data_IF_796610699383
#
_entry.id   IF_796610699383
#
_cell.length_a   1.000
_cell.length_b   1.000
_cell.length_c   1.000
_cell.angle_alpha   90.00
_cell.angle_beta   90.00
_cell.angle_gamma   90.00
#
_symmetry.space_group_name_H-M   'P 1'
#
loop_
_entity.id
_entity.type
_entity.pdbx_description
1 polymer ?
#
# COMPACT_ATOMS: atom_id res chain seq x y z
N UNK A 1 -4.69 17.57 16.44
CA UNK A 1 -5.22 17.41 14.81
C UNK A 1 -5.33 16.24 14.70
N UNK A 2 -6.63 15.96 14.11
CA UNK A 2 -7.14 14.90 13.61
C UNK A 2 -6.71 14.18 12.75
N UNK A 3 -6.31 12.89 12.12
CA UNK A 3 -5.90 12.33 11.43
C UNK A 3 -6.69 11.90 10.15
N UNK A 4 -6.18 12.10 8.93
CA UNK A 4 -7.33 12.01 8.39
C UNK A 4 -6.90 10.69 7.74
N UNK A 5 -7.67 9.60 7.64
CA UNK A 5 -7.69 8.24 7.60
C UNK A 5 -7.93 8.39 6.16
N UNK A 6 -7.30 7.02 5.38
CA UNK A 6 -8.11 6.34 4.19
C UNK A 6 -9.45 5.73 4.48
N UNK A 7 -10.15 6.14 3.26
CA UNK A 7 -11.32 5.62 3.05
C UNK A 7 -11.44 4.13 1.69
N UNK A 8 -12.43 3.24 2.48
CA UNK A 8 -12.14 2.27 0.87
C UNK A 8 -12.66 2.99 -0.09
N UNK A 9 -13.28 3.52 -0.43
CA UNK A 9 -13.81 4.36 -1.85
C UNK A 9 -12.27 4.78 -2.50
N UNK A 10 -11.49 5.42 -1.45
CA UNK A 10 -9.91 6.17 -1.86
C UNK A 10 -9.19 4.56 -2.41
N UNK A 11 -8.87 3.54 -1.95
CA UNK A 11 -8.91 2.29 -2.80
C UNK A 11 -8.81 2.08 -3.83
N UNK A 12 -10.57 1.78 -3.77
CA UNK A 12 -10.72 1.70 -5.30
C UNK A 12 -10.44 2.09 -6.34
N UNK A 13 -10.49 3.77 -5.74
CA UNK A 13 -11.22 4.74 -6.84
C UNK A 13 -9.25 4.86 -7.41
N UNK A 14 -8.63 4.63 -6.90
CA UNK A 14 -6.86 4.29 -7.01
C UNK A 14 -6.63 3.41 -7.88
N UNK A 15 -7.31 2.14 -7.69
CA UNK A 15 -6.63 0.62 -8.58
C UNK A 15 -7.56 0.68 -9.81
N UNK A 16 -8.96 0.93 -9.90
CA UNK A 16 -9.77 1.73 -11.21
C UNK A 16 -8.94 3.02 -12.39
N UNK A 17 -8.66 3.63 -11.31
CA UNK A 17 -7.59 4.89 -12.48
C UNK A 17 -6.67 4.09 -12.93
N UNK A 18 -6.04 3.20 -12.25
CA UNK A 18 -4.52 2.37 -12.86
C UNK A 18 -4.86 2.03 -13.90
N UNK A 19 -6.01 0.45 -13.44
CA UNK A 19 -6.55 0.18 -14.95
C UNK A 19 -7.13 0.66 -15.95
N UNK A 20 -7.79 1.83 -15.94
CA UNK A 20 -8.35 3.02 -17.09
C UNK A 20 -7.09 3.36 -17.40
N UNK A 21 -5.75 4.00 -16.89
CA UNK A 21 -4.81 4.44 -17.40
C UNK A 21 -4.25 3.20 -18.30
N UNK A 22 -4.03 1.79 -17.70
CA UNK A 22 -3.23 0.97 -18.53
C UNK A 22 -4.00 0.45 -19.99
N UNK A 23 -5.48 0.66 -20.14
CA UNK A 23 -6.04 0.70 -21.69
C UNK A 23 -6.20 1.94 -22.26
N UNK A 24 -5.50 3.27 -21.93
CA UNK A 24 -4.86 4.05 -22.62
C UNK A 24 -3.71 4.18 -22.69
N UNK A 25 -2.66 3.20 -22.14
CA UNK A 25 -1.11 3.17 -22.31
C UNK A 25 -0.47 1.57 -22.34
N UNK A 26 0.26 1.72 -23.27
CA UNK A 26 0.57 0.22 -23.39
C UNK A 26 2.04 -0.18 -22.73
N UNK A 27 2.42 1.02 -22.22
CA UNK A 27 3.56 0.81 -20.91
C UNK A 27 3.06 0.51 -19.82
N UNK A 28 1.71 0.93 -19.63
CA UNK A 28 1.15 0.38 -18.34
C UNK A 28 0.40 -1.03 -18.35
N UNK A 29 1.05 -1.89 -17.64
CA UNK A 29 1.11 -3.55 -17.79
C UNK A 29 -0.62 -3.32 -16.49
N UNK A 30 -1.39 -4.02 -17.01
CA UNK A 30 -2.54 -4.49 -15.97
C UNK A 30 -3.01 -6.12 -16.20
N UNK A 31 -2.76 -6.85 -15.35
CA UNK A 31 -3.39 -8.12 -15.71
C UNK A 31 -4.01 -9.15 -14.82
N UNK A 32 -5.36 -8.13 -14.52
CA UNK A 32 -6.17 -8.76 -13.29
C UNK A 32 -6.93 -9.49 -14.35
N UNK A 33 -7.53 -10.64 -13.54
CA UNK A 33 -8.42 -11.24 -14.32
C UNK A 33 -10.00 -11.08 -13.68
N UNK A 34 -10.86 -11.21 -14.39
CA UNK A 34 -12.17 -11.12 -13.75
C UNK A 34 -12.41 -12.29 -12.86
N UNK A 35 -11.68 -13.41 -12.96
CA UNK A 35 -11.48 -14.55 -12.18
C UNK A 35 -11.74 -14.60 -10.45
N UNK A 36 -10.58 -12.70 -10.10
CA UNK A 36 -10.26 -12.70 -8.87
C UNK A 36 -11.25 -11.71 -8.51
N UNK A 37 -11.92 -11.56 -8.22
CA UNK A 37 -12.88 -9.96 -7.59
C UNK A 37 -12.38 -9.70 -6.29
N UNK A 38 -12.14 -8.46 -6.32
CA UNK A 38 -12.12 -7.79 -5.45
C UNK A 38 -11.94 -7.65 -4.13
N UNK A 39 -11.40 -7.92 -2.83
CA UNK A 39 -11.80 -8.39 -1.64
C UNK A 39 -12.30 -7.78 -0.78
N UNK A 40 -13.16 -6.53 -1.12
CA UNK A 40 -14.03 -5.99 -0.24
C UNK A 40 -13.64 -6.20 1.07
N UNK A 41 -14.07 -7.08 1.56
CA UNK A 41 -14.14 -7.08 3.62
C UNK A 41 -12.22 -6.76 3.44
N UNK A 42 -11.57 -7.48 3.01
CA UNK A 42 -9.98 -7.04 3.57
C UNK A 42 -9.91 -5.71 3.48
N UNK A 43 -10.44 -5.30 2.44
CA UNK A 43 -9.92 -3.75 2.65
C UNK A 43 -10.92 -2.69 3.67
N UNK A 44 -11.81 -3.50 3.69
CA UNK A 44 -12.58 -2.55 4.90
C UNK A 44 -12.08 -2.99 6.35
N UNK A 45 -11.15 -4.27 6.69
CA UNK A 45 -11.07 -4.61 7.74
C UNK A 45 -9.23 -3.41 7.83
N UNK A 46 -8.89 -3.69 6.79
CA UNK A 46 -7.53 -2.78 6.28
C UNK A 46 -7.92 -1.23 7.06
N UNK A 47 -9.13 -0.39 6.88
CA UNK A 47 -9.44 1.10 7.50
C UNK A 47 -9.98 0.60 8.69
N UNK A 48 -10.57 -0.50 8.84
CA UNK A 48 -11.29 -0.66 10.36
C UNK A 48 -9.93 -0.80 11.37
N UNK A 49 -9.14 -1.71 11.44
CA UNK A 49 -7.37 -1.88 11.77
C UNK A 49 -6.46 -0.78 12.10
N UNK A 50 -6.53 0.30 10.92
CA UNK A 50 -5.68 1.12 11.02
C UNK A 50 -5.32 1.87 12.33
N UNK A 51 -3.84 1.86 12.78
CA UNK A 51 -3.82 1.94 14.40
C UNK A 51 -3.62 3.60 14.63
N UNK A 52 -5.03 3.75 14.82
CA UNK A 52 -5.36 5.44 15.43
C UNK A 52 -4.28 6.17 16.08
N UNK A 53 -3.32 5.66 17.35
CA UNK A 53 -2.56 5.61 17.87
C UNK A 53 -1.39 5.98 17.88
N UNK A 54 -0.89 5.59 16.64
CA UNK A 54 0.54 5.88 16.10
C UNK A 54 0.59 7.42 14.96
N UNK A 55 1.38 7.55 14.85
CA UNK A 55 1.93 8.87 14.18
C UNK A 55 2.00 8.70 12.68
N UNK A 56 1.13 9.72 12.01
CA UNK A 56 1.15 9.78 10.54
C UNK A 56 2.13 8.85 9.49
N UNK A 57 3.47 8.89 9.81
CA UNK A 57 4.18 8.22 9.24
C UNK A 57 4.26 6.95 9.96
N UNK A 58 3.40 6.44 10.91
CA UNK A 58 3.49 5.32 11.01
C UNK A 58 2.49 4.27 10.04
N UNK A 59 1.30 5.28 10.44
CA UNK A 59 0.29 4.92 9.68
C UNK A 59 0.17 4.72 7.91
N UNK A 60 1.03 5.33 7.56
CA UNK A 60 1.08 5.40 6.04
C UNK A 60 1.83 4.07 6.05
N UNK A 61 3.10 3.88 6.96
CA UNK A 61 3.69 2.27 6.61
C UNK A 61 2.94 1.43 6.84
N UNK A 62 2.11 1.43 7.93
CA UNK A 62 0.69 0.35 8.15
C UNK A 62 0.17 0.16 6.75
N UNK A 63 -0.19 1.41 6.10
CA UNK A 63 -1.05 0.92 4.44
C UNK A 63 -0.06 0.61 3.70
N UNK A 64 0.94 1.15 3.26
CA UNK A 64 1.83 0.58 1.91
C UNK A 64 2.44 -0.97 2.25
N UNK A 65 2.36 -1.35 3.84
CA UNK A 65 2.51 -2.69 3.78
C UNK A 65 1.16 -3.47 3.60
N UNK A 66 0.44 -3.23 4.84
CA UNK A 66 -0.69 -4.13 4.52
C UNK A 66 -1.69 -4.43 3.37
N UNK A 67 -1.54 -2.80 2.00
CA UNK A 67 -2.55 -3.09 0.86
C UNK A 67 -1.53 -4.16 -0.05
N UNK A 68 -0.38 -4.39 -0.01
CA UNK A 68 0.42 -5.07 -0.42
C UNK A 68 0.44 -6.47 -0.06
N UNK A 69 0.47 -6.62 1.36
CA UNK A 69 0.14 -8.31 1.42
C UNK A 69 -1.10 -8.52 1.58
N UNK A 70 -1.93 -7.41 1.17
CA UNK A 70 -3.57 -8.80 1.58
C UNK A 70 -3.84 -9.04 0.04
N UNK A 71 -2.66 -8.59 -0.94
CA UNK A 71 -3.01 -8.45 -2.73
C UNK A 71 -4.71 -8.80 -2.78
N UNK A 72 -5.19 -7.59 -1.94
CA UNK A 72 -6.98 -7.53 -2.25
C UNK A 72 -7.55 -7.19 -3.39
N UNK A 73 -6.33 -6.93 -4.44
CA UNK A 73 -6.56 -6.48 -6.15
C UNK A 73 -6.61 -7.32 -6.82
N UNK A 74 -7.23 -7.54 -8.00
CA UNK A 74 -6.93 -8.78 -9.07
C UNK A 74 -5.15 -8.09 -9.99
N UNK A 75 -5.15 -7.14 -9.85
CA UNK A 75 -3.38 -6.85 -9.88
C UNK A 75 -3.28 -5.14 -9.65
N UNK A 76 -2.12 -4.64 -9.34
CA UNK A 76 -1.77 -3.70 -9.30
C UNK A 76 -1.62 -3.22 -7.97
N UNK A 77 -1.79 -4.36 -6.58
CA UNK A 77 -1.62 -3.85 -5.39
C UNK A 77 -0.51 -3.27 -4.98
N UNK A 78 0.69 -3.17 -5.53
CA UNK A 78 1.78 -2.22 -5.17
C UNK A 78 1.65 -1.15 -5.54
N UNK A 79 1.23 -0.69 -6.89
CA UNK A 79 0.77 0.64 -7.32
C UNK A 79 0.13 1.12 -6.77
N UNK A 80 -1.16 0.83 -6.42
CA UNK A 80 -2.03 1.15 -5.35
C UNK A 80 -1.96 1.42 -4.00
N UNK A 81 -0.88 0.62 -3.51
CA UNK A 81 -0.32 0.71 -2.01
C UNK A 81 0.57 2.18 -1.49
N UNK A 82 1.33 2.24 -2.81
CA UNK A 82 2.27 3.33 -2.91
C UNK A 82 1.55 4.94 -3.15
N UNK A 83 0.62 4.53 -4.23
CA UNK A 83 -0.52 5.71 -4.54
C UNK A 83 -1.17 6.05 -3.70
N UNK A 84 -1.98 4.92 -2.75
CA UNK A 84 -2.54 5.13 -1.72
C UNK A 84 -1.46 5.71 -0.29
N UNK A 85 -0.49 5.49 0.11
CA UNK A 85 0.15 5.92 1.43
C UNK A 85 0.62 7.49 0.84
N UNK A 86 0.72 7.99 -0.66
CA UNK A 86 1.01 9.00 -0.79
C UNK A 86 -0.05 10.19 -1.36
N UNK A 87 -1.45 9.56 -1.03
CA UNK A 87 -2.49 10.77 -0.62
C UNK A 87 -3.02 10.32 0.82
N UNK A 88 -2.63 9.50 1.41
CA UNK A 88 -2.70 9.57 2.86
C UNK A 88 -1.77 10.48 3.39
N UNK A 89 -0.09 10.50 2.67
CA UNK A 89 0.35 11.74 3.46
C UNK A 89 0.54 12.98 2.83
N UNK A 90 -0.24 13.00 1.98
CA UNK A 90 -0.66 14.68 1.38
C UNK A 90 -1.86 15.39 2.29
N UNK A 91 -2.77 14.51 2.53
CA UNK A 91 -3.80 14.66 3.44
C UNK A 91 -3.73 14.97 4.99
N UNK A 92 -2.65 14.44 5.21
CA UNK A 92 -2.15 14.97 6.72
C UNK A 92 -1.24 15.78 6.63
N UNK A 93 -0.26 16.64 5.47
CA UNK A 93 0.34 17.51 5.67
C UNK A 93 1.81 17.82 5.42
N UNK A 94 2.28 16.16 4.70
CA UNK A 94 3.36 15.77 4.02
C UNK A 94 3.22 15.50 2.60
N UNK A 95 3.97 15.62 1.88
CA UNK A 95 5.15 15.91 0.61
C UNK A 95 5.69 14.22 0.37
N UNK A 96 5.52 13.68 -0.32
CA UNK A 96 6.08 12.26 -0.51
C UNK A 96 6.65 12.33 -1.69
N UNK A 97 7.85 12.91 -1.89
CA UNK A 97 8.96 12.42 -3.34
C UNK A 97 9.90 11.74 -3.48
N UNK A 98 9.64 10.20 -3.67
CA UNK A 98 10.62 9.25 -4.63
C UNK A 98 10.92 8.96 -6.33
N UNK A 99 11.49 8.80 -6.47
CA UNK A 99 12.68 8.72 -7.77
C UNK A 99 11.79 7.19 -8.34
N UNK A 100 11.78 7.26 -9.48
CA UNK A 100 11.33 5.68 -9.79
C UNK A 100 11.99 4.65 -10.09
N UNK A 101 13.19 4.50 -9.92
CA UNK A 101 14.73 4.06 -9.53
C UNK A 101 14.53 3.05 -8.14
N UNK A 102 14.20 4.66 -6.89
CA UNK A 102 13.83 4.11 -5.75
C UNK A 102 12.73 3.57 -5.53
N UNK A 103 11.42 3.52 -5.95
CA UNK A 103 10.30 2.29 -5.67
C UNK A 103 10.87 1.44 -6.44
N UNK A 104 11.69 1.18 -7.46
CA UNK A 104 11.83 -0.15 -8.32
C UNK A 104 12.73 -0.91 -7.11
N UNK A 105 13.64 -0.23 -6.67
CA UNK A 105 14.38 -1.04 -5.37
C UNK A 105 13.76 -1.14 -4.25
N UNK A 106 12.96 -0.64 -3.50
CA UNK A 106 11.77 -0.72 -2.79
C UNK A 106 11.04 -1.82 -3.25
N UNK A 107 10.65 -2.19 -4.13
CA UNK A 107 10.02 -3.57 -4.51
C UNK A 107 10.56 -4.41 -4.40
N UNK A 108 12.06 -4.25 -4.88
CA UNK A 108 12.65 -5.39 -4.90
C UNK A 108 12.93 -6.37 -3.62
N UNK A 109 13.17 -5.36 -2.70
CA UNK A 109 13.52 -5.48 -1.49
C UNK A 109 12.57 -6.02 -0.61
N UNK A 110 11.04 -5.28 -0.69
CA UNK A 110 10.17 -5.66 -0.18
C UNK A 110 9.33 -7.51 -0.39
N UNK A 111 10.11 -7.73 -1.77
CA UNK A 111 9.43 -8.92 -1.73
C UNK A 111 10.42 -10.04 -1.08
N UNK A 112 11.35 -9.54 -1.09
CA UNK A 112 12.87 -10.60 -0.28
C UNK A 112 12.66 -10.54 1.01
N UNK A 113 12.03 -9.14 2.29
CA UNK A 113 11.76 -9.50 3.01
C UNK A 113 10.44 -10.25 3.13
N UNK A 114 8.76 -9.82 2.09
CA UNK A 114 8.02 -10.57 2.54
C UNK A 114 8.23 -11.93 2.23
N UNK A 115 8.97 -12.66 1.49
CA UNK A 115 9.03 -14.38 1.32
C UNK A 115 10.42 -14.73 2.82
N UNK A 116 11.03 -13.68 3.15
CA UNK A 116 11.37 -13.92 5.04
C UNK A 116 10.16 -14.12 5.34
N UNK A 117 9.81 -13.13 5.79
CA UNK A 117 8.60 -13.31 6.83
C UNK A 117 7.11 -13.86 6.51
N UNK A 118 6.98 -14.02 5.41
CA UNK A 118 5.49 -14.99 5.09
C UNK A 118 5.81 -16.32 4.45
N UNK A 119 6.72 -16.70 3.97
CA UNK A 119 7.18 -17.61 2.95
C UNK A 119 6.45 -17.61 1.51
N UNK A 120 5.76 -16.66 1.58
CA UNK A 120 5.28 -16.31 0.14
C UNK A 120 5.06 -15.00 -0.45
N UNK A 121 4.36 -15.02 -1.83
CA UNK A 121 4.23 -13.76 -2.51
C UNK A 121 2.65 -13.80 -2.58
N UNK A 122 2.05 -14.86 -1.79
CA UNK A 122 0.63 -15.11 -2.16
C UNK A 122 -0.44 -14.21 -1.23
N UNK A 123 -1.50 -14.01 -1.27
CA UNK A 123 -2.19 -13.21 -0.12
C UNK A 123 -1.76 -13.75 1.03
N UNK A 124 -2.43 -12.74 2.16
CA UNK A 124 -1.95 -13.10 3.42
C UNK A 124 -3.61 -12.72 3.80
N UNK A 125 -3.65 -13.57 4.53
CA UNK A 125 -5.54 -13.39 5.78
C UNK A 125 -5.41 -12.02 6.69
N UNK A 126 -6.66 -11.90 6.73
CA UNK A 126 -6.60 -10.49 7.51
C UNK A 126 -5.60 -10.72 8.59
N UNK A 127 -5.80 -11.34 9.15
CA UNK A 127 -5.35 -11.45 10.60
C UNK A 127 -3.82 -10.97 10.91
N UNK A 128 -2.93 -10.68 9.69
CA UNK A 128 -1.80 -9.87 9.01
C UNK A 128 -2.11 -8.77 9.73
N UNK A 129 -3.34 -7.84 9.64
CA UNK A 129 -3.64 -6.47 10.24
C UNK A 129 -3.17 -5.76 11.37
N UNK A 130 -3.09 -7.33 12.26
CA UNK A 130 -3.17 -7.23 14.07
C UNK A 130 -1.42 -7.87 13.98
N UNK A 131 -0.65 -8.24 13.20
CA UNK A 131 0.98 -8.31 13.59
C UNK A 131 1.62 -6.89 14.43
N UNK A 132 2.17 -7.69 14.86
CA UNK A 132 3.34 -6.96 15.38
C UNK A 132 4.01 -6.03 14.33
N UNK A 133 5.04 -5.00 14.94
CA UNK A 133 5.82 -4.38 13.98
C UNK A 133 7.01 -5.79 13.14
N UNK A 134 7.59 -5.83 11.72
CA UNK A 134 8.40 -6.90 11.66
C UNK A 134 9.00 -6.46 10.25
N UNK A 135 10.11 -7.04 9.75
CA UNK A 135 10.65 -6.62 9.25
C UNK A 135 10.20 -6.08 7.82
N UNK A 136 8.84 -5.81 7.40
CA UNK A 136 8.53 -5.23 5.82
C UNK A 136 7.83 -4.24 6.18
N UNK A 137 7.37 -4.38 7.94
CA UNK A 137 6.60 -2.93 8.16
C UNK A 137 8.39 -2.09 8.67
N UNK A 138 9.10 -2.31 8.92
CA UNK A 138 10.42 -1.22 9.13
C UNK A 138 10.57 -1.38 7.71
N UNK A 139 10.78 -1.96 6.37
CA UNK A 139 11.13 -1.15 5.44
C UNK A 139 10.40 -0.18 4.95
N UNK A 140 8.82 -0.74 4.90
CA UNK A 140 7.78 0.23 4.31
C UNK A 140 8.04 1.72 5.09
N UNK A 141 8.21 1.38 6.69
CA UNK A 141 8.75 2.68 7.15
C UNK A 141 9.99 3.60 6.90
N UNK A 142 10.82 2.95 6.91
CA UNK A 142 12.64 3.52 6.32
C UNK A 142 12.24 3.96 5.01
N UNK A 143 11.16 3.75 3.83
CA UNK A 143 11.39 4.22 2.61
C UNK A 143 10.62 5.43 2.74
N UNK A 144 9.46 5.28 3.56
CA UNK A 144 8.40 6.83 3.64
C UNK A 144 9.64 7.75 4.68
N UNK A 145 10.37 7.23 5.44
CA UNK A 145 11.03 8.16 6.36
C UNK A 145 11.90 9.01 5.32
N UNK A 146 12.74 8.37 4.60
CA UNK A 146 13.85 8.68 3.56
C UNK A 146 13.13 9.68 2.25
N UNK A 147 12.03 9.94 2.07
CA UNK A 147 10.87 10.33 1.19
C UNK A 147 9.85 11.47 1.44
N UNK A 148 9.83 11.49 2.66
CA UNK A 148 9.11 12.36 3.37
C UNK A 148 9.17 14.12 3.76
N UNK A 149 8.93 14.91 3.48
CA UNK A 149 9.34 16.42 3.55
C UNK A 149 7.50 17.08 4.12
N UNK A 150 7.92 17.80 4.71
CA UNK A 150 6.91 18.61 5.62
C UNK A 150 6.72 19.38 4.55
N UNK A 151 5.20 20.02 4.53
CA UNK A 151 4.76 21.25 3.66
C UNK A 151 4.69 22.27 4.29
#
# INVERSE_FOLDING_TARGET
MSINLLLLKNLLDINEQIKIRSLKDPLIEYTGSKEYPIKVLHLEKLIEYAPKKRTVIEISAYYLKNIIILQAFPDANHRTAITATERFLEKNGYNFDYEAVEAYNFRKELYNKRLHSYGTYEERPISVLKEGDNEVFSLCLEFIKAHIKMN
#
